data_IF_861456740049
#
_entry.id   IF_861456740049
#
_cell.length_a   1.000
_cell.length_b   1.000
_cell.length_c   1.000
_cell.angle_alpha   90.00
_cell.angle_beta   90.00
_cell.angle_gamma   90.00
#
_symmetry.space_group_name_H-M   'P 1'
#
loop_
_entity.id
_entity.type
_entity.pdbx_description
1 polymer ?
#
# COMPACT_ATOMS: atom_id res chain seq x y z
N UNK A 1 -16.29 -2.14 8.67
CA UNK A 1 -16.30 -0.94 8.57
C UNK A 1 -14.86 -0.66 7.82
N UNK A 2 -13.63 -1.67 8.57
CA UNK A 2 -12.42 -1.30 7.64
C UNK A 2 -12.87 -1.41 5.96
N UNK A 3 -13.49 -2.76 5.75
CA UNK A 3 -14.09 -2.81 4.06
C UNK A 3 -14.50 -2.25 3.41
N UNK A 4 -15.66 -1.19 3.68
CA UNK A 4 -16.26 -0.16 3.08
C UNK A 4 -15.54 0.65 3.50
N UNK A 5 -14.84 1.29 3.80
CA UNK A 5 -13.61 2.12 4.33
C UNK A 5 -12.99 2.13 3.20
N UNK A 6 -12.27 0.88 2.96
CA UNK A 6 -11.05 0.29 1.72
C UNK A 6 -11.97 0.32 0.30
N UNK A 7 -13.08 0.19 0.24
CA UNK A 7 -13.63 0.30 -0.83
C UNK A 7 -14.14 1.34 -1.68
N UNK A 8 -14.76 2.50 -0.55
CA UNK A 8 -14.56 3.79 -0.63
C UNK A 8 -13.37 4.43 -0.99
N UNK A 9 -12.55 4.25 -0.71
CA UNK A 9 -10.82 4.79 -1.15
C UNK A 9 -10.97 4.16 -2.29
N UNK A 10 -11.05 3.06 -2.57
CA UNK A 10 -10.53 2.81 -4.10
C UNK A 10 -11.59 3.18 -5.28
N UNK A 11 -13.11 3.32 -5.06
CA UNK A 11 -13.39 3.72 -5.59
C UNK A 11 -13.58 5.50 -5.89
N UNK A 12 -13.20 6.30 -4.63
CA UNK A 12 -12.17 7.61 -4.96
C UNK A 12 -10.89 7.85 -6.07
N UNK A 13 -10.43 6.55 -5.98
CA UNK A 13 -9.17 6.23 -6.63
C UNK A 13 -9.58 6.62 -8.11
N UNK A 14 -10.14 5.36 -8.19
CA UNK A 14 -10.89 5.36 -9.63
C UNK A 14 -11.60 6.35 -9.89
N UNK A 15 -11.85 7.78 -9.82
CA UNK A 15 -12.96 8.84 -10.07
C UNK A 15 -11.66 9.96 -9.98
N UNK A 16 -10.67 9.51 -8.93
CA UNK A 16 -9.91 11.13 -9.10
C UNK A 16 -8.52 11.05 -9.04
N UNK A 17 -8.42 9.78 -8.90
CA UNK A 17 -6.63 9.18 -8.59
C UNK A 17 -6.01 9.80 -7.28
N UNK A 18 -5.24 10.14 -7.22
CA UNK A 18 -4.53 10.27 -5.96
C UNK A 18 -4.94 11.88 -5.43
N UNK A 19 -5.75 11.60 -4.35
CA UNK A 19 -5.41 13.76 -3.57
C UNK A 19 -3.93 13.60 -2.79
N UNK A 20 -4.04 15.22 -2.35
CA UNK A 20 -2.93 15.96 -2.02
C UNK A 20 -3.03 14.75 -0.09
N UNK A 21 -3.94 15.12 0.42
CA UNK A 21 -3.76 13.86 1.62
C UNK A 21 -2.93 12.63 1.50
N UNK A 22 -3.38 11.78 -0.04
CA UNK A 22 -3.25 10.77 -0.17
C UNK A 22 -1.62 10.50 -0.21
N UNK A 23 -1.29 12.03 -1.18
CA UNK A 23 0.44 12.36 -1.45
C UNK A 23 1.16 12.44 0.13
N UNK A 24 0.22 12.46 0.71
CA UNK A 24 1.53 13.18 1.93
C UNK A 24 1.21 11.81 2.90
N UNK A 25 0.19 10.80 2.74
CA UNK A 25 0.56 9.60 3.09
C UNK A 25 0.91 8.90 2.88
N UNK A 26 1.38 8.45 1.41
CA UNK A 26 2.61 8.03 0.87
C UNK A 26 4.02 8.51 1.28
N UNK A 27 4.26 9.92 1.36
CA UNK A 27 5.31 10.20 1.13
C UNK A 27 5.71 10.63 3.05
N UNK A 28 5.11 11.84 3.47
CA UNK A 28 5.51 12.27 4.87
C UNK A 28 5.11 11.15 5.78
N UNK A 29 3.56 10.25 6.47
CA UNK A 29 3.48 9.58 6.91
C UNK A 29 4.56 8.05 6.45
N UNK A 30 5.51 8.37 5.20
CA UNK A 30 6.44 7.18 5.16
C UNK A 30 5.72 5.86 4.79
N UNK A 31 4.64 5.97 4.33
CA UNK A 31 3.54 4.52 4.72
C UNK A 31 4.34 3.36 3.55
N UNK A 32 5.18 4.08 2.31
CA UNK A 32 5.47 3.27 1.24
C UNK A 32 6.79 2.81 1.72
N UNK A 33 7.90 3.31 2.45
CA UNK A 33 8.83 3.38 3.15
C UNK A 33 8.64 2.12 3.79
N UNK A 34 7.68 2.43 4.86
CA UNK A 34 7.53 1.41 5.93
C UNK A 34 6.78 -0.15 5.48
N UNK A 35 6.38 0.06 4.09
CA UNK A 35 6.19 -1.86 3.55
C UNK A 35 7.09 -1.67 2.86
N UNK A 36 7.98 -1.36 1.96
CA UNK A 36 9.09 -1.78 1.09
C UNK A 36 10.48 -1.29 1.21
N UNK A 37 11.07 -0.67 2.25
CA UNK A 37 12.35 -0.76 3.22
C UNK A 37 12.50 -2.04 4.37
N UNK A 38 13.73 -2.72 4.50
CA UNK A 38 13.94 -3.58 5.27
C UNK A 38 14.17 -2.69 6.53
N UNK A 39 13.77 -3.59 7.73
CA UNK A 39 14.12 -2.89 8.82
C UNK A 39 15.47 -2.98 9.31
N UNK A 40 16.09 -1.71 8.94
CA UNK A 40 17.58 -1.82 9.84
C UNK A 40 17.00 -1.88 11.69
N UNK A 41 17.95 -3.01 12.12
CA UNK A 41 17.39 -3.06 13.50
C UNK A 41 18.20 -1.84 14.72
N UNK A 42 16.82 -1.40 14.64
CA UNK A 42 17.12 -0.27 15.98
C UNK A 42 17.33 -1.19 16.90
N UNK A 43 18.75 -1.18 17.74
CA UNK A 43 18.96 -2.27 19.17
C UNK A 43 17.56 -1.64 20.58
N UNK A 44 17.42 -0.03 20.25
CA UNK A 44 16.77 0.68 21.55
C UNK A 44 15.32 0.23 21.15
N UNK A 45 14.61 -0.49 20.28
CA UNK A 45 13.48 -0.74 20.92
C UNK A 45 12.71 -1.99 21.18
N UNK A 46 11.79 -2.07 21.49
CA UNK A 46 11.18 -3.03 22.70
C UNK A 46 10.55 -4.13 21.85
N UNK A 47 10.19 -5.29 22.04
CA UNK A 47 10.24 -6.32 21.67
C UNK A 47 8.56 -6.62 21.26
N UNK A 48 7.99 -5.60 21.93
CA UNK A 48 6.47 -5.66 21.46
C UNK A 48 6.21 -4.63 20.55
N UNK A 49 7.02 -3.26 20.40
CA UNK A 49 7.07 -2.79 18.78
C UNK A 49 7.28 -2.94 17.76
N UNK A 50 8.74 -4.01 17.95
CA UNK A 50 8.94 -5.05 16.72
C UNK A 50 8.21 -6.01 16.48
N UNK A 51 7.61 -6.54 16.66
CA UNK A 51 6.39 -7.44 17.43
C UNK A 51 5.19 -6.93 16.43
N UNK A 52 4.71 -5.73 16.77
CA UNK A 52 3.50 -4.93 16.39
C UNK A 52 3.91 -4.19 14.64
N UNK A 53 5.58 -4.03 14.52
CA UNK A 53 5.95 -3.61 13.44
C UNK A 53 5.91 -4.50 11.66
N UNK A 54 6.35 -5.86 12.62
CA UNK A 54 6.59 -7.25 12.07
C UNK A 54 5.18 -7.62 11.79
N UNK A 55 4.10 -7.25 12.53
CA UNK A 55 2.55 -8.01 11.87
C UNK A 55 2.10 -6.96 11.16
N UNK A 56 2.25 -5.71 10.86
CA UNK A 56 1.36 -4.76 10.09
C UNK A 56 2.35 -4.94 8.57
N UNK A 57 3.24 -4.79 8.60
CA UNK A 57 4.80 -5.39 7.23
C UNK A 57 3.67 -6.52 6.77
N UNK A 58 3.74 -7.44 7.46
CA UNK A 58 3.07 -8.98 6.97
C UNK A 58 1.69 -8.76 6.75
N UNK A 59 0.68 -7.96 6.75
CA UNK A 59 -0.14 -7.89 6.49
C UNK A 59 -0.33 -6.91 5.27
N UNK A 60 0.30 -5.68 5.01
CA UNK A 60 0.47 -5.50 4.14
C UNK A 60 0.99 -6.05 2.88
N UNK A 61 2.54 -6.85 2.80
CA UNK A 61 2.84 -7.24 1.98
C UNK A 61 1.92 -8.37 1.32
N UNK A 62 0.76 -8.72 2.46
CA UNK A 62 0.42 -10.11 2.09
C UNK A 62 -0.62 -9.67 1.27
N UNK A 63 -1.43 -8.16 1.47
CA UNK A 63 -2.77 -8.08 0.57
C UNK A 63 -2.02 -7.39 -1.05
N UNK A 64 -0.28 -7.24 -0.90
CA UNK A 64 0.08 -6.68 -2.20
C UNK A 64 -0.02 -8.00 -2.93
N UNK A 65 0.73 -8.98 -2.16
CA UNK A 65 1.08 -10.07 -3.30
C UNK A 65 -0.35 -10.83 -3.54
N UNK A 66 -1.63 -10.26 -3.04
CA UNK A 66 -2.52 -10.76 -3.54
C UNK A 66 -3.26 -9.71 -4.49
N UNK A 67 -3.58 -8.34 -4.28
CA UNK A 67 -3.56 -7.78 -5.21
C UNK A 67 -3.00 -6.01 -5.61
N UNK A 68 -2.28 -5.72 -6.06
CA UNK A 68 -2.00 -4.01 -6.28
C UNK A 68 -2.74 -3.06 -5.87
N UNK A 69 -3.32 -3.04 -7.07
CA UNK A 69 -4.64 -1.83 -6.31
C UNK A 69 -5.54 -1.90 -4.85
N UNK A 70 -5.77 -3.27 -4.25
CA UNK A 70 -6.31 -3.37 -3.30
C UNK A 70 -5.04 -2.81 -2.35
N UNK A 71 -4.46 -2.96 -2.41
CA UNK A 71 -2.92 -2.83 -1.29
C UNK A 71 -2.75 -1.27 -1.34
N UNK A 72 -3.02 -0.74 -2.39
CA UNK A 72 -2.84 1.28 -2.74
C UNK A 72 -4.01 1.58 -1.75
N UNK A 73 -5.19 0.68 -2.11
CA UNK A 73 -6.94 1.20 -1.29
C UNK A 73 -6.19 0.92 0.30
N UNK A 74 -5.86 -0.20 0.88
CA UNK A 74 -5.52 -0.21 2.11
C UNK A 74 -4.61 0.38 2.66
N UNK A 75 -3.36 0.43 2.12
CA UNK A 75 -2.09 1.62 2.70
C UNK A 75 -2.90 3.08 2.42
N UNK A 76 -3.44 3.13 1.77
CA UNK A 76 -4.21 4.86 2.20
C UNK A 76 -5.16 4.83 3.20
N UNK A 77 -6.12 4.12 3.58
CA UNK A 77 -6.77 3.71 4.48
C UNK A 77 -7.26 3.64 5.56
N UNK A 78 -6.18 1.94 5.49
CA UNK A 78 -5.91 1.72 7.39
C UNK A 78 -4.48 1.63 7.42
N UNK A 79 -4.05 2.07 8.90
CA UNK A 79 -3.11 2.64 9.24
C UNK A 79 -2.14 1.19 9.93
N UNK A 80 -0.58 1.19 10.19
CA UNK A 80 -0.32 0.03 10.36
C UNK A 80 -0.70 -0.28 11.35
N UNK A 81 -0.96 0.64 12.38
CA UNK A 81 -1.41 0.24 13.84
C UNK A 81 -2.54 -0.73 14.05
N UNK A 82 -3.48 -0.03 12.69
CA UNK A 82 -4.74 -0.96 12.81
C UNK A 82 -4.16 -2.24 12.16
N UNK A 83 -3.61 -2.60 11.27
CA UNK A 83 -3.28 -3.80 10.94
C UNK A 83 -2.51 -4.43 11.93
N UNK A 84 -1.58 -3.84 12.55
CA UNK A 84 -0.88 -4.76 13.95
C UNK A 84 -1.94 -5.34 14.85
N UNK A 85 -3.45 -4.75 14.86
CA UNK A 85 -4.05 -5.26 16.08
C UNK A 85 -5.16 -6.58 15.73
N UNK A 86 -5.01 -7.75 16.39
CA UNK A 86 -5.19 -8.62 16.22
C UNK A 86 -6.78 -9.10 15.29
N UNK A 87 -8.09 -8.25 15.82
CA UNK A 87 -9.04 -8.12 15.23
C UNK A 87 -8.83 -7.62 13.56
N UNK A 88 -7.88 -7.39 13.26
CA UNK A 88 -7.48 -6.76 11.86
C UNK A 88 -7.57 -8.54 11.07
N UNK A 89 -7.18 -9.42 11.31
CA UNK A 89 -6.97 -10.67 10.72
C UNK A 89 -7.96 -11.11 10.19
N UNK A 90 -9.35 -10.87 10.73
CA UNK A 90 -10.23 -11.46 9.82
C UNK A 90 -10.83 -10.12 9.02
N UNK A 91 -10.09 -9.25 8.99
CA UNK A 91 -10.41 -8.52 7.98
C UNK A 91 -8.92 -8.97 6.73
N UNK A 92 -8.12 -9.05 7.13
CA UNK A 92 -7.04 -9.60 6.09
C UNK A 92 -7.44 -10.65 5.22
N UNK A 93 -8.31 -11.46 6.18
CA UNK A 93 -8.66 -13.33 5.48
C UNK A 93 -9.89 -12.81 5.04
N UNK A 94 -10.63 -12.05 4.86
CA UNK A 94 -11.87 -11.45 4.10
C UNK A 94 -11.29 -10.81 2.73
N UNK A 95 -10.35 -9.79 2.68
CA UNK A 95 -9.81 -9.09 1.69
C UNK A 95 -8.72 -10.49 0.87
N UNK A 96 -8.32 -10.93 1.29
CA UNK A 96 -7.32 -12.01 0.62
C UNK A 96 -8.58 -13.08 -0.33
N UNK A 97 -9.63 -12.96 -0.10
CA UNK A 97 -10.30 -13.83 -0.71
C UNK A 97 -11.36 -13.36 -1.64
N UNK A 98 -11.16 -11.79 -1.73
CA UNK A 98 -12.29 -11.02 -2.62
C UNK A 98 -12.19 -11.16 -4.05
N UNK A 99 -13.21 -10.95 -5.00
CA UNK A 99 -12.92 -10.75 -6.20
C UNK A 99 -12.21 -9.41 -6.38
N UNK A 100 -11.25 -9.04 -7.07
CA UNK A 100 -10.47 -8.09 -6.94
C UNK A 100 -10.91 -7.03 -7.97
N UNK A 101 -12.08 -7.29 -9.18
CA UNK A 101 -12.26 -6.49 -10.43
C UNK A 101 -13.41 -5.37 -9.54
N UNK A 102 -13.80 -5.16 -8.25
CA UNK A 102 -13.66 -3.58 -8.26
C UNK A 102 -13.02 -2.73 -7.39
N UNK A 103 -11.45 -3.66 -7.44
CA UNK A 103 -10.55 -2.72 -6.84
C UNK A 103 -9.57 -2.24 -8.17
N UNK A 104 -10.34 -2.63 -9.74
CA UNK A 104 -9.09 -1.99 -10.50
C UNK A 104 -9.39 -0.94 -11.28
N UNK A 105 -8.49 0.02 -11.28
CA UNK A 105 -8.39 1.09 -11.92
C UNK A 105 -6.92 1.71 -11.93
N UNK A 106 -6.83 2.26 -12.73
CA UNK A 106 -5.32 3.05 -13.69
C UNK A 106 -5.28 4.74 -13.29
N UNK A 107 -3.79 5.09 -12.74
CA UNK A 107 -3.83 6.28 -12.17
C UNK A 107 -3.10 6.65 -13.33
N UNK A 108 -2.89 8.06 -13.03
CA UNK A 108 -2.95 9.18 -14.37
C UNK A 108 -0.87 9.60 -14.48
N UNK A 109 -0.38 10.08 -15.58
CA UNK A 109 1.00 10.29 -15.42
C UNK A 109 1.90 10.83 -14.15
N UNK A 110 1.14 11.55 -13.98
CA UNK A 110 1.93 12.50 -12.77
C UNK A 110 1.72 12.05 -11.36
N UNK A 111 0.75 11.13 -11.14
CA UNK A 111 0.63 10.08 -9.82
C UNK A 111 2.39 9.14 -10.46
N UNK A 112 2.41 8.71 -11.58
CA UNK A 112 3.59 7.77 -12.17
C UNK A 112 4.83 8.17 -11.38
N UNK A 113 5.16 9.62 -11.95
CA UNK A 113 6.12 10.50 -11.55
C UNK A 113 5.75 10.86 -10.44
N UNK A 114 5.19 11.13 -9.69
CA UNK A 114 5.65 11.31 -7.99
C UNK A 114 5.94 10.09 -7.18
N UNK A 115 5.15 8.58 -7.91
CA UNK A 115 5.79 7.55 -6.74
C UNK A 115 7.14 7.07 -7.24
N UNK A 116 7.57 7.57 -8.74
CA UNK A 116 9.15 7.00 -8.76
C UNK A 116 9.80 8.31 -8.40
N UNK A 117 9.78 9.39 -8.01
CA UNK A 117 10.57 10.46 -7.20
C UNK A 117 10.65 9.80 -6.03
N UNK A 118 9.45 9.52 -5.11
CA UNK A 118 9.23 9.39 -4.00
C UNK A 118 10.61 7.81 -3.85
N UNK A 119 10.10 6.87 -4.68
CA UNK A 119 11.13 6.22 -4.61
C UNK A 119 12.51 5.82 -4.82
N UNK A 120 12.70 6.38 -5.53
CA UNK A 120 14.16 7.36 -5.90
C UNK A 120 14.74 7.70 -4.60
N UNK A 121 13.65 8.97 -3.86
CA UNK A 121 14.57 9.96 -2.83
C UNK A 121 14.58 8.83 -1.49
N UNK A 122 13.79 8.16 -1.56
CA UNK A 122 13.24 6.68 0.23
C UNK A 122 13.97 5.80 -0.12
N UNK A 123 14.87 5.56 -1.71
CA UNK A 123 15.90 4.25 -1.73
C UNK A 123 14.81 2.84 -1.46
N UNK A 124 14.13 3.04 -1.88
CA UNK A 124 12.99 1.31 -2.12
C UNK A 124 12.94 1.32 -4.02
N UNK A 125 13.36 2.04 -5.10
CA UNK A 125 13.47 1.80 -6.65
C UNK A 125 13.63 0.73 -6.97
N UNK A 126 14.47 0.00 -6.24
CA UNK A 126 15.09 -1.41 -6.45
C UNK A 126 14.07 -2.30 -6.12
N UNK A 127 12.83 -2.01 -4.87
CA UNK A 127 12.32 -3.25 -4.48
C UNK A 127 11.45 -3.80 -5.46
N UNK A 128 11.77 -5.16 -5.12
CA UNK A 128 10.56 -6.17 -6.30
C UNK A 128 9.37 -5.96 -5.93
N UNK A 129 8.76 -5.91 -5.24
CA UNK A 129 7.33 -5.36 -4.80
C UNK A 129 6.97 -4.02 -5.29
N UNK A 130 7.43 -3.24 -4.88
CA UNK A 130 7.45 -1.51 -5.98
C UNK A 130 7.51 -1.80 -7.33
N UNK A 131 8.17 -2.82 -7.84
CA UNK A 131 8.19 -2.78 -9.20
C UNK A 131 6.91 -3.47 -9.82
N UNK A 132 6.70 -4.27 -9.02
CA UNK A 132 5.43 -4.86 -9.83
C UNK A 132 4.05 -3.90 -9.49
N UNK A 133 4.23 -3.35 -8.35
CA UNK A 133 3.12 -2.04 -8.05
C UNK A 133 3.15 -1.38 -9.03
N UNK A 134 3.93 -0.43 -9.62
CA UNK A 134 4.43 0.20 -10.60
C UNK A 134 3.21 -0.52 -11.97
N UNK A 135 4.24 -1.49 -12.08
CA UNK A 135 4.26 -2.40 -13.52
C UNK A 135 2.05 -2.94 -13.35
N UNK A 136 1.69 -2.89 -12.05
CA UNK A 136 0.36 -3.04 -12.34
C UNK A 136 -0.61 -1.62 -12.39
N UNK A 137 0.10 -0.41 -11.87
CA UNK A 137 -1.13 0.43 -12.11
C UNK A 137 -1.44 1.18 -13.01
N UNK A 138 -0.03 0.96 -14.04
CA UNK A 138 0.46 1.71 -15.09
C UNK A 138 1.08 0.80 -15.86
N UNK A 139 0.16 0.17 -16.51
CA UNK A 139 0.04 -0.80 -17.57
C UNK A 139 0.35 0.22 -18.79
N UNK A 140 1.50 -0.44 -19.20
CA UNK A 140 2.22 0.18 -20.95
C UNK A 140 1.23 -0.23 -21.27
N UNK A 141 0.10 1.36 -22.20
CA UNK A 141 -0.71 0.92 -23.19
C UNK A 141 0.57 0.62 -24.37
N UNK A 142 0.64 -0.30 -24.99
CA UNK A 142 0.95 -0.81 -26.02
C UNK A 142 0.23 -0.08 -27.44
N UNK A 143 0.69 1.03 -28.22
CA UNK A 143 -0.26 1.57 -29.23
C UNK A 143 -0.13 0.41 -29.90
N UNK A 144 -1.58 0.43 -30.66
CA UNK A 144 -2.32 -0.41 -31.19
C UNK A 144 -2.30 0.50 -32.50
#
# INVERSE_FOLDING_TARGET
>A
MELEIIRNKASSLKSHGLSIEDRKVLKEDRRLVFSWTEETSNDRETSVTKWRRTRARTAYRTIQDANEHLFLAVILSITPTQCAQKKFDKVLEQLIRLNYEEFYFTLDPETKSFLETIAAEQGFAGNRRYLAFMKSLFPRIEPR
#
